data_IF_681015394420
#
_entry.id   IF_681015394420
#
_cell.length_a   1.000
_cell.length_b   1.000
_cell.length_c   1.000
_cell.angle_alpha   90.00
_cell.angle_beta   90.00
_cell.angle_gamma   90.00
#
_symmetry.space_group_name_H-M   'P 1'
#
loop_
_entity.id
_entity.type
_entity.pdbx_description
1 polymer ?
#
# COMPACT_ATOMS: atom_id res chain seq x y z
N UNK A 1 -6.45 11.46 -21.22
CA UNK A 1 -5.53 11.27 -20.09
C UNK A 1 -4.60 10.27 -20.15
N UNK A 2 -3.01 11.26 -19.90
CA UNK A 2 -2.17 10.17 -19.27
C UNK A 2 -2.47 9.58 -17.92
N UNK A 3 -2.32 8.24 -17.73
CA UNK A 3 -2.45 7.57 -16.85
C UNK A 3 -1.46 7.89 -15.38
N UNK A 4 -1.47 8.95 -14.77
CA UNK A 4 -0.93 9.05 -13.68
C UNK A 4 -0.39 7.63 -13.00
N UNK A 5 0.81 7.35 -13.10
CA UNK A 5 1.44 6.59 -12.24
C UNK A 5 1.86 6.98 -10.67
N UNK A 6 1.55 5.78 -9.83
CA UNK A 6 1.65 6.05 -8.40
C UNK A 6 2.24 4.80 -7.94
N UNK A 7 3.58 5.48 -7.48
CA UNK A 7 4.71 4.06 -6.83
C UNK A 7 4.19 4.19 -5.48
N UNK A 8 4.34 2.60 -4.80
CA UNK A 8 4.51 2.04 -3.74
C UNK A 8 5.55 1.70 -3.08
N UNK A 9 5.89 1.09 -2.07
CA UNK A 9 6.52 0.54 -1.38
C UNK A 9 6.38 -0.29 -0.08
N UNK A 10 6.63 -1.55 0.05
CA UNK A 10 6.07 -1.79 1.85
C UNK A 10 7.42 -2.33 2.41
N UNK A 11 8.03 -1.92 3.93
CA UNK A 11 8.96 -2.37 4.15
C UNK A 11 8.57 -3.14 5.30
N UNK A 12 8.71 -4.44 5.62
CA UNK A 12 8.20 -5.60 6.57
C UNK A 12 9.18 -5.99 7.48
N UNK A 13 9.11 -6.15 8.73
CA UNK A 13 10.07 -6.29 9.61
C UNK A 13 10.67 -7.59 9.76
N UNK A 14 9.94 -8.50 9.55
CA UNK A 14 10.70 -9.83 9.13
C UNK A 14 9.74 -10.99 8.12
N UNK A 15 10.85 -11.63 7.75
CA UNK A 15 9.85 -12.63 6.24
C UNK A 15 9.04 -13.21 6.89
N UNK A 16 8.63 -13.40 8.43
CA UNK A 16 7.81 -14.31 9.06
C UNK A 16 6.53 -13.48 8.91
N UNK A 17 6.26 -12.30 8.76
CA UNK A 17 5.06 -11.65 8.84
C UNK A 17 4.77 -11.54 6.75
N UNK A 18 4.97 -12.36 5.96
CA UNK A 18 4.72 -12.80 4.81
C UNK A 18 3.69 -13.85 4.47
N UNK A 19 2.88 -13.52 4.10
CA UNK A 19 2.19 -14.86 3.80
C UNK A 19 2.31 -15.79 2.47
N UNK A 20 2.35 -14.41 1.29
CA UNK A 20 2.96 -15.17 -0.08
C UNK A 20 3.82 -14.39 -0.44
N UNK A 21 4.30 -14.79 -1.93
CA UNK A 21 4.71 -13.58 -3.15
C UNK A 21 4.66 -14.50 -3.86
N UNK A 22 4.14 -14.56 -5.09
CA UNK A 22 3.89 -15.25 -6.49
C UNK A 22 4.37 -14.11 -7.27
N UNK A 23 5.42 -14.73 -8.12
CA UNK A 23 5.81 -14.20 -9.37
C UNK A 23 5.20 -14.74 -10.72
N UNK A 24 4.19 -14.73 -11.26
CA UNK A 24 3.81 -15.80 -12.20
C UNK A 24 4.05 -15.44 -13.33
N UNK A 25 4.84 -15.95 -14.39
CA UNK A 25 4.99 -16.12 -15.87
C UNK A 25 4.24 -16.14 -17.13
N UNK A 26 2.81 -16.51 -16.72
CA UNK A 26 1.91 -16.95 -17.72
C UNK A 26 1.40 -15.34 -18.47
N UNK A 27 0.59 -15.54 -19.14
CA UNK A 27 -0.34 -14.56 -19.56
C UNK A 27 -1.21 -13.49 -19.05
N UNK A 28 -1.27 -14.30 -17.66
CA UNK A 28 -2.31 -13.27 -16.98
C UNK A 28 -1.69 -12.41 -16.13
N UNK A 29 0.25 -12.35 -15.94
CA UNK A 29 1.20 -11.32 -15.73
C UNK A 29 1.27 -10.82 -14.12
N UNK A 30 0.45 -11.79 -13.23
CA UNK A 30 -0.22 -10.72 -12.08
C UNK A 30 1.12 -11.21 -10.85
N UNK A 31 1.67 -10.60 -10.75
CA UNK A 31 2.30 -10.46 -8.76
C UNK A 31 1.89 -10.20 -7.79
N UNK A 32 1.68 -11.53 -7.23
CA UNK A 32 1.25 -10.61 -5.65
C UNK A 32 2.23 -10.94 -4.91
N UNK A 33 2.02 -9.80 -3.66
CA UNK A 33 2.64 -9.75 -2.31
C UNK A 33 1.65 -9.31 -1.13
N UNK A 34 1.48 -10.85 -0.55
CA UNK A 34 0.81 -10.90 0.99
C UNK A 34 1.44 -10.96 1.66
N UNK A 35 0.92 -9.90 3.18
CA UNK A 35 1.64 -9.91 4.42
C UNK A 35 0.83 -8.91 5.03
N UNK A 36 1.37 -9.05 6.36
CA UNK A 36 0.43 -8.11 8.11
C UNK A 36 1.58 -7.43 8.27
N UNK A 37 0.53 -6.04 8.59
CA UNK A 37 1.38 -5.01 8.89
C UNK A 37 1.31 -4.92 10.29
N UNK A 38 0.21 -6.00 11.19
CA UNK A 38 0.15 -5.96 12.35
C UNK A 38 -0.62 -5.18 12.46
N UNK A 39 -0.92 -4.91 14.41
CA UNK A 39 -1.84 -3.76 14.47
C UNK A 39 -1.77 -1.89 13.89
N UNK A 40 -2.70 -1.67 13.15
CA UNK A 40 -2.46 -0.05 13.23
C UNK A 40 -2.17 1.09 14.09
N UNK A 41 -0.72 1.42 13.58
CA UNK A 41 -0.42 1.98 14.78
C UNK A 41 -0.54 3.70 14.18
N UNK A 42 -0.63 4.05 12.73
CA UNK A 42 -0.39 5.41 12.26
C UNK A 42 -0.78 5.36 10.68
N UNK A 43 -1.72 6.10 10.74
CA UNK A 43 -1.90 7.01 9.18
C UNK A 43 -1.30 8.54 9.11
N UNK A 44 -0.74 8.36 8.02
CA UNK A 44 -0.34 9.65 7.76
C UNK A 44 -0.16 10.10 6.31
N UNK A 45 -0.71 11.90 6.15
CA UNK A 45 -0.48 11.62 4.57
C UNK A 45 1.01 12.53 4.75
N UNK A 46 2.04 12.60 4.33
CA UNK A 46 3.27 13.71 4.49
C UNK A 46 3.35 14.17 3.06
N UNK A 47 3.34 15.80 3.50
CA UNK A 47 3.31 16.51 2.67
C UNK A 47 2.28 16.90 1.23
N UNK A 48 1.10 15.72 1.89
CA UNK A 48 -0.12 16.36 0.83
C UNK A 48 0.33 15.08 -0.43
N UNK A 49 1.20 14.38 -0.58
CA UNK A 49 1.66 13.32 -1.26
C UNK A 49 1.92 12.48 -1.38
N UNK A 50 1.79 12.03 -0.18
CA UNK A 50 2.25 10.57 0.41
C UNK A 50 1.71 9.76 1.41
N UNK A 51 1.16 8.50 1.38
CA UNK A 51 0.62 8.26 1.96
C UNK A 51 1.02 6.79 2.99
N UNK A 52 1.45 7.10 4.23
CA UNK A 52 2.14 6.56 5.06
C UNK A 52 1.04 5.45 6.25
N UNK A 53 0.95 4.39 6.01
CA UNK A 53 0.09 3.46 6.88
C UNK A 53 1.25 2.54 7.69
N UNK A 54 1.50 3.43 8.84
CA UNK A 54 2.53 2.21 9.80
C UNK A 54 1.77 1.38 10.47
N UNK A 55 2.12 -0.19 10.75
CA UNK A 55 1.43 -1.22 11.70
C UNK A 55 2.93 -1.45 12.46
N UNK A 56 2.52 -2.97 13.40
CA UNK A 56 3.48 -3.14 13.93
C UNK A 56 4.73 -3.74 13.35
N UNK A 57 4.54 -4.68 11.86
CA UNK A 57 5.27 -5.49 11.22
C UNK A 57 5.48 -4.30 10.24
N UNK A 58 5.46 -3.26 10.01
CA UNK A 58 5.91 -2.50 8.50
C UNK A 58 5.36 -1.76 8.29
N UNK A 59 5.87 -0.61 7.40
CA UNK A 59 5.42 0.38 6.60
C UNK A 59 4.73 -0.09 5.34
N UNK A 60 3.55 0.57 5.11
CA UNK A 60 2.91 0.58 3.63
C UNK A 60 3.17 2.27 3.38
N UNK A 61 3.65 2.70 2.21
CA UNK A 61 3.81 3.90 1.75
C UNK A 61 3.57 3.77 0.19
N UNK A 62 2.47 4.76 -0.20
CA UNK A 62 1.76 4.97 -1.73
C UNK A 62 1.88 6.37 -1.89
N UNK A 63 2.24 6.76 -3.16
CA UNK A 63 2.13 8.15 -3.21
C UNK A 63 0.71 8.23 -4.07
N UNK A 64 0.02 9.42 -3.06
CA UNK A 64 -1.51 9.18 -2.97
C UNK A 64 -1.36 10.93 -2.73
N UNK A 65 -2.33 11.68 -3.18
CA UNK A 65 -2.08 13.27 -2.97
C UNK A 65 -3.31 13.29 -2.19
N UNK A 66 -3.21 14.22 -0.88
CA UNK A 66 -4.59 14.87 -0.77
C UNK A 66 -5.94 14.63 -1.55
N UNK A 67 -6.32 15.65 -2.87
CA UNK A 67 -6.98 15.44 -3.69
C UNK A 67 -8.03 14.25 -4.13
N UNK A 68 -6.61 13.60 -4.61
CA UNK A 68 -7.16 11.96 -4.90
C UNK A 68 -7.40 11.08 -3.43
N UNK A 69 -6.70 11.15 -2.08
CA UNK A 69 -7.63 10.48 -1.65
C UNK A 69 -8.74 11.00 -0.79
N UNK A 70 -9.19 12.10 -0.47
CA UNK A 70 -10.74 12.72 0.10
C UNK A 70 -11.70 12.66 -0.66
N UNK A 71 -11.68 12.82 -2.33
CA UNK A 71 -12.89 12.19 -2.60
C UNK A 71 -13.89 10.89 -2.30
N UNK A 72 -12.17 9.42 -2.27
CA UNK A 72 -12.65 7.99 -2.05
C UNK A 72 -12.50 7.59 -0.54
N UNK A 73 -13.06 8.70 0.10
CA UNK A 73 -13.41 8.36 1.67
C UNK A 73 -14.97 8.81 1.80
N UNK A 74 -15.38 8.01 0.80
CA UNK A 74 -17.21 8.45 0.93
C UNK A 74 -17.57 6.85 2.15
N UNK A 75 -17.64 7.06 3.03
CA UNK A 75 -18.72 5.90 4.00
C UNK A 75 -19.61 5.20 2.95
N UNK A 76 -19.08 3.97 2.65
CA UNK A 76 -19.71 2.84 1.93
C UNK A 76 -20.94 2.74 3.33
N UNK A 77 -22.22 3.17 2.68
CA UNK A 77 -23.01 2.61 3.25
C UNK A 77 -23.61 1.27 3.37
#
# INVERSE_FOLDING_TARGET
MTKQRHSFSIVIASKDHINRVSINNEPEDEVMFEGELGELLEIRLIEGILLQITGENGVLRVDLTEMELVPCLSKKR
#
